data_IF_220408838417
#
_entry.id   IF_220408838417
#
_cell.length_a   1.000
_cell.length_b   1.000
_cell.length_c   1.000
_cell.angle_alpha   90.00
_cell.angle_beta   90.00
_cell.angle_gamma   90.00
#
_symmetry.space_group_name_H-M   'P 1'
#
loop_
_entity.id
_entity.type
_entity.pdbx_description
1 polymer ?
#
# COMPACT_ATOMS: atom_id res chain seq x y z
N UNK A 1 7.34 -4.86 -10.65
CA UNK A 1 5.86 -4.46 -9.78
C UNK A 1 6.81 -3.11 -9.11
N UNK A 2 5.76 -1.84 -8.90
CA UNK A 2 6.52 -0.87 -8.19
C UNK A 2 5.71 -0.61 -7.16
N UNK A 3 6.60 0.10 -6.19
CA UNK A 3 6.15 0.22 -4.56
C UNK A 3 5.92 1.53 -4.31
N UNK A 4 4.89 2.20 -3.97
CA UNK A 4 4.26 3.33 -3.11
C UNK A 4 4.23 3.40 -2.08
N UNK A 5 4.86 4.36 -1.16
CA UNK A 5 4.86 4.64 0.22
C UNK A 5 3.62 5.09 0.43
N UNK A 6 2.41 4.38 1.68
CA UNK A 6 0.97 5.59 1.50
C UNK A 6 1.25 6.94 1.98
N UNK A 7 1.99 7.48 2.60
CA UNK A 7 2.37 8.68 2.86
C UNK A 7 2.50 9.47 1.74
N UNK A 8 3.40 8.89 0.04
CA UNK A 8 3.29 9.27 -1.04
C UNK A 8 1.87 9.29 -1.95
N UNK A 9 1.22 8.28 -1.59
CA UNK A 9 -0.06 8.58 -2.18
C UNK A 9 -1.05 8.90 -1.76
N UNK A 10 -1.13 9.18 -0.45
CA UNK A 10 -1.90 10.20 0.39
C UNK A 10 -1.55 11.93 0.00
N UNK A 11 0.13 11.89 0.28
CA UNK A 11 0.27 13.85 -0.12
C UNK A 11 0.69 14.30 -1.85
N UNK A 12 -0.04 13.12 -2.78
CA UNK A 12 0.37 12.94 -3.89
C UNK A 12 -0.54 14.57 -4.46
N UNK A 13 -0.13 15.51 -4.71
CA UNK A 13 -0.47 16.58 -5.49
C UNK A 13 -1.47 16.35 -6.57
N UNK A 14 -1.26 15.27 -7.32
CA UNK A 14 -2.10 14.95 -8.52
C UNK A 14 -2.83 13.97 -7.94
N UNK A 15 -4.19 14.23 -8.80
CA UNK A 15 -5.51 13.44 -8.42
C UNK A 15 -5.36 12.19 -9.02
N UNK A 16 -4.98 12.37 -10.66
CA UNK A 16 -4.55 11.42 -11.83
C UNK A 16 -3.45 10.73 -11.25
N UNK A 17 -2.66 11.43 -10.73
CA UNK A 17 -1.76 9.73 -10.38
C UNK A 17 -1.90 9.24 -9.30
N UNK A 18 -2.74 9.50 -8.12
CA UNK A 18 -3.24 8.87 -7.39
C UNK A 18 -4.11 7.43 -7.37
N UNK A 19 -4.75 7.80 -8.73
CA UNK A 19 -5.58 7.09 -9.54
C UNK A 19 -5.18 5.92 -10.26
N UNK A 20 -4.25 6.42 -10.86
CA UNK A 20 -3.38 5.37 -11.73
C UNK A 20 -2.63 4.60 -10.44
N UNK A 21 -2.08 4.91 -9.58
CA UNK A 21 -1.45 3.85 -8.65
C UNK A 21 -2.56 3.18 -7.73
N UNK A 22 -3.79 3.92 -7.45
CA UNK A 22 -4.65 2.88 -7.02
C UNK A 22 -5.35 1.55 -7.89
N UNK A 23 -5.34 1.73 -8.95
CA UNK A 23 -5.91 1.10 -10.24
C UNK A 23 -4.18 -0.03 -10.15
N UNK A 24 -3.51 0.35 -10.17
CA UNK A 24 -1.92 -0.39 -9.98
C UNK A 24 -2.11 -1.36 -9.01
N UNK A 25 -2.16 -0.77 -7.95
CA UNK A 25 -2.31 -1.96 -7.06
C UNK A 25 -3.57 -2.81 -6.62
N UNK A 26 -4.90 -2.50 -7.35
CA UNK A 26 -5.64 -3.20 -7.49
C UNK A 26 -5.36 -4.02 -8.62
N UNK A 27 -5.15 -4.23 -9.62
CA UNK A 27 -3.91 -4.83 -10.54
C UNK A 27 -2.97 -5.80 -10.25
N UNK A 28 -2.66 -5.57 -9.12
CA UNK A 28 -1.43 -5.68 -8.67
C UNK A 28 -0.24 -5.49 -9.35
N UNK A 29 0.00 -4.79 -10.03
CA UNK A 29 1.17 -3.67 -10.64
C UNK A 29 1.84 -2.94 -9.84
N UNK A 30 1.20 -3.04 -8.76
CA UNK A 30 1.88 -1.93 -7.87
C UNK A 30 1.85 -2.38 -5.88
N UNK A 31 2.38 -2.35 -5.24
CA UNK A 31 1.99 -2.74 -3.94
C UNK A 31 2.63 -1.30 -2.93
N UNK A 32 1.52 -1.15 -2.59
CA UNK A 32 1.22 0.08 -1.26
C UNK A 32 1.94 -0.82 -0.23
N UNK A 33 3.38 0.41 0.14
CA UNK A 33 4.50 0.34 1.31
C UNK A 33 3.39 1.14 2.10
N UNK A 34 2.99 -0.12 3.49
CA UNK A 34 2.31 0.99 4.61
C UNK A 34 3.22 1.24 5.28
N UNK A 35 3.71 2.37 5.97
CA UNK A 35 4.40 2.67 6.85
C UNK A 35 3.86 2.42 8.33
N UNK A 36 4.73 0.58 8.76
CA UNK A 36 4.10 0.52 10.12
C UNK A 36 3.01 -0.39 10.71
N UNK A 37 3.35 -1.01 10.74
CA UNK A 37 2.88 -2.36 11.73
C UNK A 37 1.60 -3.24 11.76
N UNK A 38 1.03 -3.20 10.28
CA UNK A 38 -0.14 -4.53 10.17
C UNK A 38 1.19 -6.30 10.53
N UNK A 39 1.79 -6.42 10.91
CA UNK A 39 2.77 -7.22 11.31
C UNK A 39 2.59 -8.01 12.70
N UNK A 40 0.79 -7.73 13.21
CA UNK A 40 0.47 -7.83 14.92
C UNK A 40 -1.16 -8.13 14.27
N UNK A 41 -1.59 -9.06 14.09
CA UNK A 41 -2.08 -10.33 15.10
C UNK A 41 -2.01 -11.33 13.77
N UNK A 42 -1.33 -12.55 14.01
CA UNK A 42 -1.15 -13.65 13.69
C UNK A 42 -0.33 -14.10 14.94
N UNK A 43 -0.83 -13.75 16.13
CA UNK A 43 -0.34 -14.69 17.23
C UNK A 43 -0.76 -16.38 16.90
N UNK A 44 -0.11 -17.01 16.06
CA UNK A 44 -0.25 -18.60 15.93
C UNK A 44 0.06 -18.97 18.04
N UNK A 45 -0.40 -19.09 19.16
CA UNK A 45 -0.90 -19.58 19.88
C UNK A 45 -1.59 -21.06 19.50
N UNK A 46 -0.85 -21.84 18.84
CA UNK A 46 -1.21 -22.98 19.27
C UNK A 46 -0.50 -23.92 19.98
N UNK A 47 -0.64 -23.98 21.13
CA UNK A 47 -0.06 -25.03 21.88
C UNK A 47 -0.41 -26.38 21.79
#
# INVERSE_FOLDING_TARGET
MREISQETLDHMPDPIAKMIWEKWIEDGKARLKTPHNEAQKCQATAR
#
